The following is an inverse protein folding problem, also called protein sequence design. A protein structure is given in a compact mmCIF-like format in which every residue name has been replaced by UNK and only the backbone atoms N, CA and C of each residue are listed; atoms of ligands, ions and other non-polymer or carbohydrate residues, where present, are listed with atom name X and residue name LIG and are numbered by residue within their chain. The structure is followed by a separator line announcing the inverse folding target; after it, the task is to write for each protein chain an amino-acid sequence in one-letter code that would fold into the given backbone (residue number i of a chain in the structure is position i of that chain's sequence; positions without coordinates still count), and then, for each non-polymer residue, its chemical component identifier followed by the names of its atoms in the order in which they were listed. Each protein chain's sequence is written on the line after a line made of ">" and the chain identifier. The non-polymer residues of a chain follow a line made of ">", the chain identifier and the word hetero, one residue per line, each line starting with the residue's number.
data_IF_108720449885
#
_entry.id   IF_108720449885
#
_cell.length_a   1.000
_cell.length_b   1.000
_cell.length_c   1.000
_cell.angle_alpha   90.00
_cell.angle_beta   90.00
_cell.angle_gamma   90.00
#
_symmetry.space_group_name_H-M   'P 1'
#
loop_
_entity.id
_entity.type
_entity.pdbx_description
1 polymer ?
#
# COMPACT_ATOMS: atom_id res chain seq x y z
N UNK A 1 11.38 3.06 7.79
CA UNK A 1 11.22 2.96 6.45
C UNK A 1 12.67 2.04 6.30
N UNK A 2 12.76 0.66 5.79
CA UNK A 2 14.29 0.28 5.27
C UNK A 2 13.60 -1.43 5.37
N UNK A 3 12.41 -2.28 5.95
CA UNK A 3 11.86 -3.27 5.01
C UNK A 3 11.91 -3.80 3.81
N UNK A 4 11.23 -2.30 3.32
CA UNK A 4 10.50 -2.54 1.59
C UNK A 4 11.97 -2.05 0.63
N UNK A 5 12.84 -1.24 1.42
CA UNK A 5 14.00 -0.69 0.53
C UNK A 5 14.83 -1.66 0.63
N UNK A 6 15.18 -2.68 1.75
CA UNK A 6 16.45 -3.61 1.40
C UNK A 6 15.84 -4.55 0.79
N UNK A 7 14.41 -4.84 0.64
CA UNK A 7 13.53 -5.81 -0.40
C UNK A 7 14.06 -5.66 -2.06
N UNK A 8 13.69 -4.02 -2.30
CA UNK A 8 13.62 -3.32 -3.37
C UNK A 8 15.65 -3.75 -3.89
N UNK A 9 15.81 -3.71 -3.07
CA UNK A 9 17.50 -3.85 -3.22
C UNK A 9 18.37 -5.38 -2.88
N UNK A 10 17.20 -6.36 -2.97
CA UNK A 10 17.93 -7.36 -2.97
C UNK A 10 18.41 -8.14 -2.21
N UNK A 11 18.74 -7.38 -0.59
CA UNK A 11 19.16 -7.98 0.24
C UNK A 11 18.66 -9.30 1.13
N UNK A 12 17.48 -9.49 0.46
CA UNK A 12 16.45 -10.63 1.14
C UNK A 12 15.36 -11.29 0.02
N UNK A 13 14.94 -12.20 -0.06
CA UNK A 13 14.13 -12.46 -0.71
C UNK A 13 13.35 -13.22 -0.24
N UNK A 14 12.02 -13.26 -0.36
CA UNK A 14 10.68 -14.54 -0.24
C UNK A 14 9.86 -14.51 -1.50
N UNK A 15 9.39 -16.40 -1.12
CA UNK A 15 8.79 -16.74 -2.32
C UNK A 15 6.98 -16.22 -2.44
N UNK A 16 6.90 -15.58 -0.66
CA UNK A 16 5.16 -15.66 -0.30
C UNK A 16 5.12 -14.00 0.78
N UNK A 17 5.45 -13.01 -0.20
CA UNK A 17 5.59 -11.93 0.13
C UNK A 17 4.13 -11.27 1.39
N UNK A 18 3.05 -12.30 0.39
CA UNK A 18 1.76 -11.74 0.77
C UNK A 18 1.51 -12.29 2.30
N UNK A 19 2.00 -13.93 2.40
CA UNK A 19 2.12 -15.01 3.47
C UNK A 19 2.67 -13.94 4.73
N UNK A 20 3.94 -13.56 4.54
CA UNK A 20 4.97 -13.17 5.17
C UNK A 20 4.13 -11.65 6.14
N UNK A 21 3.66 -10.64 5.38
CA UNK A 21 2.83 -9.82 5.65
C UNK A 21 1.73 -9.89 6.52
N UNK A 22 1.16 -10.79 6.45
CA UNK A 22 -0.11 -11.70 7.00
C UNK A 22 0.42 -12.56 7.91
N UNK A 23 1.86 -12.73 8.05
CA UNK A 23 2.08 -13.71 9.32
C UNK A 23 2.55 -12.60 10.69
N UNK A 24 3.28 -11.27 9.67
CA UNK A 24 3.69 -10.44 10.82
C UNK A 24 3.29 -9.37 11.28
N UNK A 25 2.25 -9.26 10.65
CA UNK A 25 0.80 -8.55 10.78
C UNK A 25 0.25 -9.06 12.38
N UNK A 26 -0.40 -10.54 11.68
CA UNK A 26 -1.05 -11.44 12.57
C UNK A 26 0.09 -11.42 14.15
N UNK A 27 1.30 -11.75 13.91
CA UNK A 27 1.73 -11.32 15.27
C UNK A 27 2.40 -10.48 16.19
N UNK A 28 1.78 -9.39 15.34
CA UNK A 28 1.49 -8.34 16.52
C UNK A 28 2.88 -7.58 16.39
N UNK A 29 4.15 -7.72 15.43
CA UNK A 29 5.73 -7.59 15.61
C UNK A 29 5.85 -5.86 15.64
N UNK A 30 4.75 -5.22 15.41
CA UNK A 30 4.52 -4.07 15.35
C UNK A 30 4.39 -3.60 16.86
N UNK A 31 4.05 -4.38 17.49
CA UNK A 31 3.88 -3.89 19.26
C UNK A 31 4.91 -4.34 19.79
N UNK A 32 5.77 -5.31 19.46
CA UNK A 32 6.63 -6.00 20.20
C UNK A 32 8.11 -5.29 20.10
N UNK A 33 8.06 -4.32 18.94
CA UNK A 33 9.27 -3.84 18.86
C UNK A 33 8.99 -2.80 20.18
N UNK A 34 10.49 -2.62 20.73
CA UNK A 34 10.78 -1.65 22.29
C UNK A 34 10.58 -0.32 21.75
N UNK A 35 9.57 -0.25 22.21
CA UNK A 35 8.98 1.69 22.22
C UNK A 35 10.27 2.47 22.81
N UNK A 36 10.90 3.02 22.33
CA UNK A 36 11.85 4.33 22.25
C UNK A 36 11.00 4.89 22.51
N UNK A 37 10.98 5.80 23.41
CA UNK A 37 10.35 7.11 23.45
C UNK A 37 10.43 8.41 22.70
N UNK A 38 12.36 7.94 21.93
CA UNK A 38 11.87 9.29 20.45
C UNK A 38 10.36 8.63 18.95
N UNK A 39 10.41 7.58 19.19
CA UNK A 39 9.67 7.09 18.37
C UNK A 39 7.81 7.88 18.41
N UNK A 40 7.36 8.22 19.87
CA UNK A 40 6.44 8.85 20.29
C UNK A 40 6.28 10.35 19.82
N UNK A 41 7.25 10.92 20.24
CA UNK A 41 7.82 12.15 19.73
C UNK A 41 8.02 12.32 18.11
N UNK A 42 8.23 11.38 17.57
CA UNK A 42 8.84 11.51 16.03
C UNK A 42 7.02 11.37 15.93
N UNK A 43 6.43 10.65 15.95
CA UNK A 43 4.74 10.16 15.35
C UNK A 43 4.21 11.78 15.97
N UNK A 44 3.94 12.36 17.15
CA UNK A 44 4.02 13.88 17.29
C UNK A 44 4.04 14.59 16.53
N UNK A 45 5.46 14.94 16.34
CA UNK A 45 5.66 15.73 15.25
C UNK A 45 5.41 15.62 13.94
N UNK A 46 5.11 14.44 13.19
CA UNK A 46 4.73 14.18 11.89
C UNK A 46 3.33 14.61 11.45
N UNK A 47 2.40 14.52 13.11
CA UNK A 47 1.25 14.77 13.24
C UNK A 47 0.96 16.60 13.22
N UNK A 48 1.95 16.67 14.09
CA UNK A 48 1.94 18.34 14.18
C UNK A 48 2.44 19.14 12.20
N UNK A 49 3.51 18.39 12.31
CA UNK A 49 4.28 18.98 10.51
C UNK A 49 3.07 18.02 9.73
N UNK A 50 1.84 17.91 9.70
CA UNK A 50 1.19 17.20 8.39
C UNK A 50 1.51 18.27 7.11
N UNK A 51 2.22 17.59 6.31
CA UNK A 51 2.11 17.91 5.10
C UNK A 51 1.43 17.31 3.51
N UNK A 52 0.13 17.24 3.89
CA UNK A 52 -0.51 17.14 3.61
C UNK A 52 -1.49 18.40 3.22
N UNK A 53 -0.42 19.51 2.69
CA UNK A 53 -1.16 20.55 2.38
C UNK A 53 -1.54 19.70 0.51
N UNK A 54 -2.62 20.09 0.06
CA UNK A 54 -3.32 20.33 -1.42
C UNK A 54 -2.25 20.36 -2.42
N UNK A 55 -1.23 22.04 -2.01
CA UNK A 55 -0.08 22.18 -3.05
C UNK A 55 0.64 20.97 -3.50
N UNK A 56 1.46 20.11 -2.14
CA UNK A 56 2.36 19.43 -2.35
C UNK A 56 1.98 18.47 -3.22
N UNK A 57 0.93 18.09 -3.37
CA UNK A 57 0.15 16.56 -4.15
C UNK A 57 0.43 16.70 -5.33
N UNK A 58 0.02 17.85 -6.02
CA UNK A 58 0.20 18.47 -7.38
C UNK A 58 1.72 17.95 -7.93
N UNK A 59 2.62 18.27 -7.07
CA UNK A 59 3.83 18.16 -7.55
C UNK A 59 4.76 16.79 -7.63
N UNK A 60 4.20 16.06 -6.38
CA UNK A 60 4.21 14.45 -6.35
C UNK A 60 3.36 13.88 -7.37
N UNK A 61 2.57 14.05 -7.95
CA UNK A 61 1.53 13.82 -8.89
C UNK A 61 2.34 13.26 -10.13
N UNK A 62 3.03 14.33 -10.55
CA UNK A 62 3.99 14.53 -12.10
C UNK A 62 5.07 13.37 -12.57
N UNK A 63 5.76 13.06 -11.42
CA UNK A 63 6.83 12.36 -11.16
C UNK A 63 6.25 11.02 -10.74
N UNK A 64 5.14 10.99 -10.05
CA UNK A 64 4.77 9.40 -9.78
C UNK A 64 3.61 9.01 -10.64
N UNK A 65 3.16 8.70 -12.15
CA UNK A 65 2.84 8.27 -13.16
C UNK A 65 3.34 8.39 -14.06
N UNK A 66 4.48 8.30 -15.01
CA UNK A 66 4.20 7.41 -15.95
C UNK A 66 4.43 6.01 -16.17
N UNK A 67 4.10 5.38 -15.41
CA UNK A 67 3.12 4.00 -15.29
C UNK A 67 1.80 4.32 -15.95
N UNK A 68 2.14 5.04 -17.50
CA UNK A 68 1.40 5.08 -18.52
C UNK A 68 0.00 4.42 -18.52
N UNK A 69 -1.18 4.63 -18.97
CA UNK A 69 -2.48 3.40 -18.96
C UNK A 69 -2.35 2.09 -19.80
N UNK A 70 -1.37 2.12 -20.37
CA UNK A 70 -0.99 0.61 -20.63
C UNK A 70 -0.55 -0.40 -19.42
N UNK A 71 -0.16 0.05 -18.20
CA UNK A 71 -0.20 -1.31 -17.83
C UNK A 71 -1.29 -1.21 -16.62
N UNK A 72 -2.10 -0.07 -16.55
CA UNK A 72 -3.13 -0.25 -15.09
C UNK A 72 -4.05 -0.78 -16.51
N UNK A 73 -4.40 -0.81 -17.80
CA UNK A 73 -5.41 -1.65 -18.54
C UNK A 73 -5.27 -2.72 -18.53
N UNK A 74 -3.66 -3.38 -18.33
CA UNK A 74 -3.38 -4.79 -18.22
C UNK A 74 -3.62 -5.58 -16.83
N UNK A 75 -3.39 -4.85 -15.65
CA UNK A 75 -3.85 -5.07 -14.01
C UNK A 75 -5.19 -4.83 -13.55
N UNK A 76 -6.14 -3.68 -14.33
CA UNK A 76 -6.90 -3.22 -13.61
C UNK A 76 -8.17 -4.08 -14.64
N UNK A 77 -9.69 -3.97 -13.92
CA UNK A 77 -10.75 -4.17 -15.35
C UNK A 77 -10.66 -3.59 -16.31
N UNK A 78 -11.53 -3.98 -17.14
CA UNK A 78 -11.95 -2.95 -18.07
C UNK A 78 -12.47 -1.48 -17.39
N UNK A 79 -13.36 -1.21 -16.36
CA UNK A 79 -13.51 0.18 -15.80
C UNK A 79 -12.62 0.47 -15.15
N UNK A 80 -11.31 -0.05 -15.06
CA UNK A 80 -10.05 0.65 -14.46
C UNK A 80 -10.07 1.12 -13.26
N UNK A 81 -11.09 0.07 -12.57
CA UNK A 81 -10.93 0.49 -10.96
C UNK A 81 -10.22 0.63 -10.10
N UNK A 82 -9.23 1.71 -9.83
CA UNK A 82 -8.45 1.29 -9.10
C UNK A 82 -8.78 1.36 -7.59
N UNK A 83 -9.86 0.97 -6.94
CA UNK A 83 -9.73 0.54 -5.44
C UNK A 83 -10.35 -0.72 -5.11
N UNK A 84 -10.69 -0.68 -4.03
CA UNK A 84 -11.35 -2.11 -3.43
C UNK A 84 -12.37 -2.68 -3.97
N UNK A 85 -12.61 -4.31 -4.70
CA UNK A 85 -13.71 -4.40 -5.21
C UNK A 85 -14.45 -5.18 -3.82
N UNK A 86 -15.99 -5.76 -4.14
CA UNK A 86 -16.21 -6.71 -3.40
C UNK A 86 -16.84 -7.90 -4.18
N UNK A 87 -16.57 -8.94 -3.93
CA UNK A 87 -16.82 -10.21 -3.67
C UNK A 87 -17.63 -11.14 -3.04
N UNK A 88 -18.87 -11.01 -2.44
CA UNK A 88 -20.03 -11.21 -1.89
C UNK A 88 -20.45 -12.71 -2.83
N UNK A 89 -20.52 -11.77 -4.44
CA UNK A 89 -21.36 -12.64 -5.15
C UNK A 89 -20.46 -12.97 -6.65
N UNK A 90 -19.34 -12.80 -6.39
CA UNK A 90 -18.56 -12.69 -7.68
C UNK A 90 -17.88 -14.79 -7.54
N UNK A 91 -17.86 -14.85 -8.76
CA UNK A 91 -17.13 -15.93 -9.19
C UNK A 91 -15.50 -16.16 -8.93
N UNK A 92 -14.97 -16.83 -8.46
CA UNK A 92 -13.23 -16.83 -8.61
C UNK A 92 -12.49 -16.54 -9.57
N UNK A 93 -13.20 -17.11 -10.84
CA UNK A 93 -12.49 -16.68 -11.95
C UNK A 93 -12.73 -15.31 -12.90
N UNK A 94 -13.66 -14.88 -12.42
CA UNK A 94 -13.95 -13.46 -12.97
C UNK A 94 -13.31 -11.91 -11.84
N UNK A 95 -12.32 -11.58 -12.98
CA UNK A 95 -12.09 -9.85 -12.37
C UNK A 95 -13.25 -9.47 -12.46
N UNK A 96 -13.38 -8.63 -10.88
CA UNK A 96 -15.15 -8.43 -10.35
C UNK A 96 -15.91 -7.93 -11.70
N UNK A 97 -16.90 -8.43 -11.95
CA UNK A 97 -18.56 -7.84 -12.66
C UNK A 97 -18.89 -7.06 -11.76
N UNK A 98 -18.36 -5.91 -10.61
CA UNK A 98 -18.82 -5.44 -9.99
C UNK A 98 -20.58 -5.42 -9.12
N UNK A 99 -20.08 -5.48 -8.09
CA UNK A 99 -20.64 -4.32 -7.30
C UNK A 99 -19.90 -3.70 -6.08
N UNK A 100 -19.73 -2.28 -6.73
CA UNK A 100 -18.63 -1.44 -5.86
C UNK A 100 -19.78 -1.21 -5.01
N UNK A 101 -19.61 -1.49 -3.72
CA UNK A 101 -19.41 -1.04 -2.04
C UNK A 101 -19.65 0.33 -1.65
N UNK A 102 -21.10 1.12 -2.34
CA UNK A 102 -21.35 2.39 -1.31
C UNK A 102 -22.30 1.54 -0.14
#
# INVERSE_FOLDING_TARGET
>A
MGLGESYMDGWWECDRLDMFFSKVLRAGLENQLPHHFKDTLRIAGARLFNLQSKKRAWIVGKEHYDLGNDLFSRMLDPFMQYSCAYWKDAIIWNLPSRRSSK
#
